data_IF_138469242857
#
_entry.id   IF_138469242857
#
_cell.length_a   1.000
_cell.length_b   1.000
_cell.length_c   1.000
_cell.angle_alpha   90.00
_cell.angle_beta   90.00
_cell.angle_gamma   90.00
#
_symmetry.space_group_name_H-M   'P 1'
#
loop_
_entity.id
_entity.type
_entity.pdbx_description
1 polymer ?
#
# COMPACT_ATOMS: atom_id res chain seq x y z
N UNK A 1 -7.57 19.95 -3.51
CA UNK A 1 -8.40 19.16 -2.86
C UNK A 1 -8.20 17.84 -3.50
N UNK A 2 -7.09 16.74 -2.96
CA UNK A 2 -6.88 15.55 -4.04
C UNK A 2 -8.08 14.44 -3.84
N UNK A 3 -8.90 14.87 -4.83
CA UNK A 3 -10.16 13.99 -4.96
C UNK A 3 -9.14 12.48 -5.73
N UNK A 4 -8.98 11.57 -5.45
CA UNK A 4 -9.00 10.08 -5.69
C UNK A 4 -9.59 9.64 -6.37
N UNK A 5 -8.73 9.45 -7.79
CA UNK A 5 -9.19 8.33 -8.85
C UNK A 5 -10.04 7.54 -8.61
N UNK A 6 -11.02 6.96 -9.44
CA UNK A 6 -12.00 5.99 -9.07
C UNK A 6 -11.47 4.10 -8.71
N UNK A 7 -9.65 4.42 -9.36
CA UNK A 7 -9.36 3.26 -9.08
C UNK A 7 -8.65 3.60 -7.66
N UNK A 8 -8.64 4.25 -6.96
CA UNK A 8 -7.97 5.03 -5.40
C UNK A 8 -9.01 4.41 -4.43
N UNK A 9 -10.54 5.53 -5.35
CA UNK A 9 -11.61 4.70 -4.03
C UNK A 9 -12.54 3.67 -3.88
N UNK A 10 -11.45 2.70 -5.09
CA UNK A 10 -12.20 1.48 -5.20
C UNK A 10 -11.45 0.25 -4.11
N UNK A 11 -9.88 0.84 -3.88
CA UNK A 11 -8.65 0.50 -2.45
C UNK A 11 -9.42 0.22 -1.39
N UNK A 12 -9.92 -1.04 -0.74
CA UNK A 12 -10.31 -1.03 0.62
C UNK A 12 -9.14 -0.90 1.69
N UNK A 13 -9.01 0.17 2.21
CA UNK A 13 -7.78 0.37 3.16
C UNK A 13 -8.11 -0.85 4.24
N UNK A 14 -6.90 -1.97 4.53
CA UNK A 14 -7.01 -2.66 5.65
C UNK A 14 -7.19 -3.97 5.21
N UNK A 15 -7.86 -3.75 4.02
CA UNK A 15 -8.36 -5.35 3.57
C UNK A 15 -7.17 -6.28 2.60
N UNK A 16 -6.90 -7.49 3.24
CA UNK A 16 -5.88 -8.10 2.54
C UNK A 16 -6.09 -8.39 1.04
N UNK A 17 -5.34 -8.97 -0.22
CA UNK A 17 -5.66 -9.69 -0.96
C UNK A 17 -6.23 -8.50 -1.89
N UNK A 18 -6.61 -7.27 -1.91
CA UNK A 18 -6.74 -6.23 -2.64
C UNK A 18 -5.35 -5.95 -3.67
N UNK A 19 -5.76 -6.21 -5.07
CA UNK A 19 -5.00 -5.67 -6.38
C UNK A 19 -5.05 -4.38 -6.14
N UNK A 20 -3.76 -4.03 -6.47
CA UNK A 20 -3.89 -2.32 -7.04
C UNK A 20 -4.45 -2.43 -8.33
N UNK A 21 -4.76 -1.43 -8.57
CA UNK A 21 -5.54 -1.12 -10.19
C UNK A 21 -4.96 -0.53 -11.26
N UNK A 22 -4.56 -0.47 -12.34
CA UNK A 22 -3.97 -0.32 -13.39
C UNK A 22 -2.77 0.60 -13.29
N UNK A 23 -3.63 2.12 -12.58
CA UNK A 23 -2.99 3.32 -12.66
C UNK A 23 -1.99 3.34 -11.15
N UNK A 24 -1.90 2.53 -10.41
CA UNK A 24 -1.38 1.92 -8.87
C UNK A 24 0.43 1.72 -9.02
N UNK A 25 1.54 2.68 -9.68
CA UNK A 25 2.31 1.98 -9.63
C UNK A 25 3.21 1.50 -8.41
N UNK A 26 4.08 0.49 -8.39
CA UNK A 26 4.88 0.01 -7.57
C UNK A 26 5.93 0.95 -7.23
N UNK A 27 6.33 1.37 -6.26
CA UNK A 27 7.54 2.55 -6.15
C UNK A 27 8.77 1.74 -5.35
N UNK A 28 8.73 0.52 -4.74
CA UNK A 28 9.27 0.01 -4.88
C UNK A 28 9.29 -0.74 -2.71
N UNK A 29 9.38 -1.43 -1.97
CA UNK A 29 9.75 -1.56 -0.70
C UNK A 29 10.62 -1.50 0.04
N UNK A 30 10.64 -1.25 1.82
CA UNK A 30 11.28 -1.40 2.43
C UNK A 30 11.26 -1.98 3.42
N UNK A 31 12.08 -2.59 4.32
CA UNK A 31 11.57 -3.45 5.30
C UNK A 31 12.12 -2.33 6.59
N UNK A 32 11.10 -2.42 7.25
CA UNK A 32 11.07 -1.94 8.21
C UNK A 32 11.80 -2.32 9.98
N UNK A 33 13.28 -1.37 10.16
CA UNK A 33 13.64 -1.69 10.92
C UNK A 33 13.62 -1.70 12.58
N UNK A 34 12.01 -1.29 12.53
CA UNK A 34 11.18 -1.03 13.78
C UNK A 34 11.38 -2.24 14.91
N UNK A 35 11.61 -2.12 16.14
CA UNK A 35 11.59 -3.43 17.01
C UNK A 35 10.43 -4.28 16.94
N UNK A 36 10.00 -5.25 16.43
CA UNK A 36 8.66 -6.11 16.78
C UNK A 36 8.02 -6.08 15.51
N UNK A 37 8.59 -5.66 13.94
CA UNK A 37 8.09 -5.60 12.81
C UNK A 37 9.35 -5.90 12.00
N UNK A 38 10.12 -6.40 12.89
CA UNK A 38 11.27 -7.28 12.44
C UNK A 38 10.59 -8.77 11.49
N UNK A 39 11.17 -8.40 9.81
CA UNK A 39 10.50 -9.34 8.96
C UNK A 39 9.44 -8.74 8.00
N UNK A 40 8.75 -7.82 8.60
CA UNK A 40 7.47 -6.87 8.01
C UNK A 40 8.13 -6.66 6.58
N UNK A 41 7.15 -6.49 5.58
CA UNK A 41 8.11 -5.44 4.37
C UNK A 41 6.73 -4.93 4.02
N UNK A 42 7.24 -3.64 3.94
CA UNK A 42 6.34 -2.50 3.37
C UNK A 42 6.69 -2.10 2.10
N UNK A 43 5.37 -2.16 0.94
CA UNK A 43 5.34 -1.99 -0.83
C UNK A 43 5.04 -0.49 -0.67
N UNK A 44 5.33 0.16 -1.22
CA UNK A 44 5.21 1.45 -1.20
C UNK A 44 4.87 1.83 -2.70
N UNK A 45 3.31 2.57 -2.88
CA UNK A 45 2.76 2.47 -4.19
C UNK A 45 2.45 3.85 -4.44
N UNK A 46 2.10 4.16 -5.42
CA UNK A 46 1.94 5.74 -6.08
C UNK A 46 1.20 5.44 -7.17
N UNK A 47 -0.25 6.14 -7.01
CA UNK A 47 -1.18 6.50 -8.10
C UNK A 47 -0.66 7.59 -9.21
N UNK A 48 -0.50 6.74 -10.61
CA UNK A 48 -0.10 7.68 -11.49
C UNK A 48 -1.17 8.90 -11.93
N UNK A 49 -2.69 8.73 -11.58
CA UNK A 49 -3.24 9.55 -12.10
C UNK A 49 -3.44 10.72 -10.87
N UNK A 50 -3.81 10.57 -9.99
CA UNK A 50 -4.38 11.42 -8.35
C UNK A 50 -3.32 11.80 -7.92
N UNK A 51 -1.81 10.83 -7.81
CA UNK A 51 -0.73 11.60 -6.94
C UNK A 51 -0.93 10.44 -5.80
N UNK A 52 -1.75 9.83 -5.22
CA UNK A 52 -2.39 9.06 -3.85
C UNK A 52 -1.10 8.09 -3.54
N UNK A 53 -0.85 8.69 -2.23
CA UNK A 53 0.08 7.37 -1.99
C UNK A 53 -0.34 6.13 -0.72
N UNK A 54 0.30 5.14 -1.37
CA UNK A 54 -0.71 3.68 -0.85
C UNK A 54 0.68 3.51 -0.60
N UNK A 55 0.34 2.02 0.45
CA UNK A 55 1.39 1.50 1.48
C UNK A 55 0.55 0.05 1.94
N UNK A 56 1.69 -0.38 1.19
CA UNK A 56 0.39 -2.14 1.94
C UNK A 56 2.00 -3.07 2.63
N UNK A 57 1.72 -3.71 3.77
CA UNK A 57 2.07 -4.32 4.50
C UNK A 57 1.93 -5.78 4.54
N UNK A 58 3.03 -6.65 5.05
CA UNK A 58 3.02 -7.55 4.56
C UNK A 58 3.79 -8.49 5.97
N UNK A 59 2.93 -8.92 6.88
CA UNK A 59 4.32 -9.45 8.16
C UNK A 59 5.11 -10.30 7.71
N UNK A 60 5.88 -11.18 8.93
CA UNK A 60 7.07 -11.78 8.66
C UNK A 60 6.06 -12.98 8.22
N UNK A 61 5.55 -13.51 8.13
CA UNK A 61 5.23 -14.47 7.90
C UNK A 61 4.51 -14.22 6.40
N UNK A 62 4.45 -13.67 5.74
CA UNK A 62 3.78 -13.53 4.42
C UNK A 62 2.58 -13.15 4.09
N UNK A 63 1.99 -12.81 5.44
CA UNK A 63 0.38 -12.26 5.26
C UNK A 63 0.72 -10.98 4.72
N UNK A 64 -0.25 -10.66 4.26
CA UNK A 64 -0.76 -9.03 3.52
C UNK A 64 -1.32 -8.78 4.78
N UNK A 65 -1.28 -7.63 5.10
CA UNK A 65 -2.51 -6.90 6.19
C UNK A 65 -2.87 -6.01 4.87
N UNK A 66 -2.92 -5.82 3.97
CA UNK A 66 -3.90 -4.62 3.13
C UNK A 66 -3.28 -3.82 2.92
N UNK A 67 -3.67 -2.81 2.37
CA UNK A 67 -3.62 -1.02 1.83
C UNK A 67 -3.65 -0.19 2.80
N UNK A 68 -2.92 0.71 3.06
CA UNK A 68 -2.58 1.87 3.95
C UNK A 68 -2.74 2.97 3.27
N UNK A 69 -3.53 4.18 3.34
CA UNK A 69 -3.38 5.40 2.79
C UNK A 69 -1.88 6.18 3.39
N UNK A 70 -1.04 6.60 2.91
CA UNK A 70 0.02 7.14 3.52
C UNK A 70 -0.43 8.43 2.90
N UNK A 71 -0.01 9.68 4.76
CA UNK A 71 -0.70 11.01 4.99
C UNK A 71 0.45 11.56 3.71
#
# INVERSE_FOLDING_TARGET
>A
MSVMCAGCQGITPGIPGIEPHAGLGHQGFVHPQAKGREGCREDHFRCLECGAKWLRETDKWGTDQGFKLAP
#
